data_IF_299411527410
#
_entry.id   IF_299411527410
#
_cell.length_a   1.000
_cell.length_b   1.000
_cell.length_c   1.000
_cell.angle_alpha   90.00
_cell.angle_beta   90.00
_cell.angle_gamma   90.00
#
_symmetry.space_group_name_H-M   'P 1'
#
loop_
_entity.id
_entity.type
_entity.pdbx_description
1 polymer ?
#
# COMPACT_ATOMS: atom_id res chain seq x y z
N UNK A 1 12.39 2.33 -21.73
CA UNK A 1 11.22 2.82 -20.42
C UNK A 1 9.88 2.92 -21.11
N UNK A 2 8.88 2.24 -20.37
CA UNK A 2 7.40 2.95 -20.95
C UNK A 2 6.99 4.09 -20.21
N UNK A 3 5.68 4.03 -20.93
CA UNK A 3 4.65 5.00 -20.65
C UNK A 3 4.43 5.30 -19.02
N UNK A 4 4.57 3.65 -18.63
CA UNK A 4 4.15 3.75 -17.16
C UNK A 4 5.31 3.86 -15.76
N UNK A 5 6.61 3.88 -16.43
CA UNK A 5 7.58 4.23 -15.53
C UNK A 5 7.74 5.49 -14.33
N UNK A 6 7.02 6.24 -14.96
CA UNK A 6 6.96 7.67 -14.26
C UNK A 6 5.47 7.71 -13.19
N UNK A 7 4.44 6.89 -13.43
CA UNK A 7 3.52 6.56 -12.70
C UNK A 7 3.14 5.67 -11.51
N UNK A 8 2.79 6.55 -10.19
CA UNK A 8 2.75 5.99 -9.19
C UNK A 8 1.21 5.54 -8.62
N UNK A 9 0.29 4.08 -8.21
CA UNK A 9 -0.57 4.44 -7.89
C UNK A 9 -1.05 4.00 -6.03
N UNK A 10 -1.59 5.02 -5.71
CA UNK A 10 -1.47 5.62 -4.54
C UNK A 10 -2.86 4.25 -3.57
N UNK A 11 -2.34 3.37 -2.42
CA UNK A 11 -3.31 2.71 -1.86
C UNK A 11 -3.51 3.46 -0.18
N UNK A 12 -4.22 3.57 -0.21
CA UNK A 12 -5.20 4.15 0.38
C UNK A 12 -5.81 3.24 1.37
N UNK A 13 -5.76 3.64 2.90
CA UNK A 13 -6.13 2.81 3.72
C UNK A 13 -6.97 3.42 4.91
N UNK A 14 -9.01 3.34 4.84
CA UNK A 14 -9.12 3.66 5.87
C UNK A 14 -9.55 2.94 7.32
N UNK A 15 -9.05 3.75 8.17
CA UNK A 15 -9.10 3.33 9.89
C UNK A 15 -10.10 4.56 10.37
N UNK A 16 -10.39 4.63 11.85
CA UNK A 16 -10.76 4.72 12.67
C UNK A 16 -9.89 5.20 14.14
N UNK A 17 -9.24 6.90 14.78
CA UNK A 17 -8.75 6.58 15.38
C UNK A 17 -9.52 5.99 16.78
N UNK A 18 -10.93 6.07 16.97
CA UNK A 18 -11.20 5.35 18.13
C UNK A 18 -10.81 3.53 18.21
N UNK A 19 -10.60 2.98 17.32
CA UNK A 19 -9.88 1.32 17.41
C UNK A 19 -8.83 1.95 18.65
N UNK A 20 -8.02 2.82 19.00
CA UNK A 20 -6.98 2.93 19.71
C UNK A 20 -5.72 2.41 18.70
N UNK A 21 -4.47 3.00 19.49
CA UNK A 21 -3.00 2.96 18.57
C UNK A 21 -2.27 1.75 18.00
N UNK A 22 -2.61 0.57 18.90
CA UNK A 22 -2.55 -0.92 18.75
C UNK A 22 -2.96 -1.33 17.40
N UNK A 23 -4.51 -1.29 17.18
CA UNK A 23 -5.06 -1.86 15.98
C UNK A 23 -5.00 -0.79 14.81
N UNK A 24 -4.55 0.55 15.26
CA UNK A 24 -3.71 1.23 13.85
C UNK A 24 -2.39 1.14 13.33
N UNK A 25 -2.14 0.60 14.79
CA UNK A 25 -0.67 0.72 14.30
C UNK A 25 -0.84 -1.15 13.26
N UNK A 26 -1.23 -2.15 13.71
CA UNK A 26 -1.77 -3.58 12.59
C UNK A 26 -1.90 -3.26 11.71
N UNK A 27 -3.06 -2.19 11.38
CA UNK A 27 -3.69 -1.86 9.68
C UNK A 27 -2.48 -1.24 8.93
N UNK A 28 -1.31 -0.12 9.51
CA UNK A 28 -0.30 0.14 8.92
C UNK A 28 0.62 -1.31 8.25
N UNK A 29 1.16 -2.02 9.46
CA UNK A 29 1.64 -3.40 9.10
C UNK A 29 1.32 -3.94 8.16
N UNK A 30 -0.24 -4.44 8.01
CA UNK A 30 -0.72 -5.22 7.28
C UNK A 30 -0.81 -4.21 5.63
N UNK A 31 -1.40 -2.93 5.69
CA UNK A 31 -1.34 -2.30 4.68
C UNK A 31 -0.11 -1.87 3.84
N UNK A 32 1.24 -1.58 4.55
CA UNK A 32 2.58 -2.12 4.12
C UNK A 32 3.21 -3.37 3.33
N UNK A 33 2.75 -4.67 4.05
CA UNK A 33 2.90 -5.99 3.76
C UNK A 33 2.00 -6.36 2.53
N UNK A 34 1.06 -5.57 2.06
CA UNK A 34 0.03 -5.80 0.95
C UNK A 34 0.96 -4.98 -0.30
N UNK A 35 1.53 -4.13 0.33
CA UNK A 35 1.91 -2.86 -1.06
C UNK A 35 3.26 -3.51 -1.33
N UNK A 36 3.87 -4.12 -0.45
CA UNK A 36 5.24 -5.17 -0.62
C UNK A 36 5.37 -6.26 -1.56
N UNK A 37 4.37 -6.74 -1.14
CA UNK A 37 3.96 -8.12 -1.84
C UNK A 37 3.19 -7.57 -3.37
N UNK A 38 2.23 -6.62 -3.50
CA UNK A 38 1.27 -6.21 -4.88
C UNK A 38 2.61 -5.88 -5.75
N UNK A 39 3.86 -4.93 -5.45
CA UNK A 39 5.15 -4.16 -5.86
C UNK A 39 6.44 -5.68 -6.33
N UNK A 40 6.12 -6.69 -5.40
CA UNK A 40 7.05 -7.70 -5.33
C UNK A 40 6.88 -8.73 -6.28
N UNK A 41 5.45 -9.49 -6.45
CA UNK A 41 4.80 -10.96 -6.69
C UNK A 41 3.93 -10.25 -7.54
N UNK A 42 3.51 -9.66 -8.07
CA UNK A 42 2.25 -9.28 -9.33
C UNK A 42 2.95 -8.54 -10.07
N UNK A 43 2.28 -9.03 -11.26
CA UNK A 43 3.04 -7.80 -12.94
C UNK A 43 2.12 -7.06 -12.47
N UNK A 44 1.74 -6.04 -11.45
CA UNK A 44 1.14 -5.17 -11.64
C UNK A 44 2.38 -4.04 -12.27
N UNK A 45 1.60 -3.27 -13.58
CA UNK A 45 2.78 -2.48 -14.41
C UNK A 45 2.88 -0.92 -13.78
N UNK A 46 2.27 -0.72 -12.93
CA UNK A 46 2.59 0.78 -12.01
C UNK A 46 3.19 -0.06 -10.68
N UNK A 47 3.55 0.96 -9.97
CA UNK A 47 4.44 1.07 -8.74
C UNK A 47 3.59 1.28 -7.52
N UNK A 48 3.07 0.45 -6.56
CA UNK A 48 2.43 1.20 -5.45
C UNK A 48 2.52 1.74 -4.52
N UNK A 49 2.39 2.92 -3.78
CA UNK A 49 2.73 3.27 -2.68
C UNK A 49 1.53 3.77 -1.36
N UNK A 50 1.86 3.49 -0.12
CA UNK A 50 0.88 3.72 1.17
C UNK A 50 1.15 5.04 1.27
#
# INVERSE_FOLDING_TARGET
MTIFDNYEVWFVIGSQHLYGPETLRQVTQHAEHVVNALNTESEAALQTGC
#
